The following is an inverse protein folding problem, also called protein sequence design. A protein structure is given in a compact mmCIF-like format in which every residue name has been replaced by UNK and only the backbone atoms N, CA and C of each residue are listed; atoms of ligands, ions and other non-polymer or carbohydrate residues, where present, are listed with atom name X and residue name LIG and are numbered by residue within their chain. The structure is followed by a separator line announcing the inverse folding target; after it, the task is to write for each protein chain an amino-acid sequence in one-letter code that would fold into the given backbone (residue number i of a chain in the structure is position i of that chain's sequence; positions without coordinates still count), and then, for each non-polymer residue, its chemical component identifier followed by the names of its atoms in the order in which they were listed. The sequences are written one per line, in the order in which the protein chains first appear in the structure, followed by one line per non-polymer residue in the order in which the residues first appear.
data_IF_114759235812
#
_entry.id   IF_114759235812
#
_cell.length_a   1.000
_cell.length_b   1.000
_cell.length_c   1.000
_cell.angle_alpha   90.00
_cell.angle_beta   90.00
_cell.angle_gamma   90.00
#
_symmetry.space_group_name_H-M   'P 1'
#
loop_
_entity.id
_entity.type
_entity.pdbx_description
1 polymer ?
#
# COMPACT_ATOMS: atom_id res chain seq x y z
N UNK A 1 -9.87 2.56 -31.69
CA UNK A 1 -11.16 1.46 -30.49
C UNK A 1 -12.28 1.42 -31.29
N UNK A 2 -13.18 2.02 -32.57
CA UNK A 2 -14.07 1.71 -33.21
C UNK A 2 -13.99 0.37 -34.23
N UNK A 3 -12.54 0.51 -34.89
CA UNK A 3 -12.44 -0.41 -35.56
C UNK A 3 -12.50 -1.73 -35.30
N UNK A 4 -11.83 -2.48 -34.06
CA UNK A 4 -12.06 -3.94 -33.69
C UNK A 4 -13.01 -4.33 -33.46
N UNK A 5 -14.27 -3.66 -32.75
CA UNK A 5 -15.60 -4.15 -32.85
C UNK A 5 -16.36 -4.72 -34.09
N UNK A 6 -16.03 -4.26 -35.72
CA UNK A 6 -16.32 -4.71 -36.54
C UNK A 6 -16.43 -6.04 -37.33
N UNK A 7 -15.63 -7.08 -36.74
CA UNK A 7 -15.23 -8.24 -36.82
C UNK A 7 -15.53 -9.40 -36.16
N UNK A 8 -16.41 -9.05 -35.71
CA UNK A 8 -17.09 -10.36 -34.99
C UNK A 8 -16.57 -11.04 -34.26
N UNK A 9 -15.57 -11.38 -33.93
CA UNK A 9 -14.53 -12.78 -33.48
C UNK A 9 -14.21 -12.40 -32.06
N UNK A 10 -15.56 -11.42 -31.43
CA UNK A 10 -15.15 -11.70 -30.06
C UNK A 10 -16.60 -11.05 -29.40
N UNK A 11 -17.06 -11.85 -28.17
CA UNK A 11 -17.91 -12.29 -27.82
C UNK A 11 -18.57 -11.24 -27.12
N UNK A 12 -20.06 -10.80 -27.06
CA UNK A 12 -20.59 -9.12 -26.90
C UNK A 12 -20.16 -9.06 -24.96
N UNK A 13 -20.08 -9.78 -24.41
CA UNK A 13 -19.17 -9.89 -23.09
C UNK A 13 -17.95 -9.86 -22.89
N UNK A 14 -16.35 -9.65 -23.25
CA UNK A 14 -15.67 -9.34 -23.57
C UNK A 14 -15.28 -8.55 -22.40
N UNK A 15 -14.80 -8.73 -21.03
CA UNK A 15 -14.42 -7.56 -19.89
C UNK A 15 -13.27 -7.44 -20.51
N UNK A 16 -13.04 -5.99 -21.68
CA UNK A 16 -11.82 -5.55 -21.52
C UNK A 16 -10.57 -5.01 -20.57
N UNK A 17 -10.24 -5.87 -19.54
CA UNK A 17 -9.42 -5.34 -18.71
C UNK A 17 -8.40 -4.58 -19.26
N UNK A 18 -8.48 -3.12 -19.16
CA UNK A 18 -7.66 -2.25 -19.56
C UNK A 18 -6.29 -2.72 -18.95
N UNK A 19 -5.08 -2.56 -19.79
CA UNK A 19 -3.53 -3.26 -19.17
C UNK A 19 -3.44 -1.96 -18.12
N UNK A 20 -3.91 -0.63 -18.64
CA UNK A 20 -3.97 0.46 -17.24
C UNK A 20 -4.12 -0.06 -15.99
N UNK A 21 -4.83 -1.12 -15.55
CA UNK A 21 -5.20 -1.36 -13.96
C UNK A 21 -4.36 -1.66 -13.63
N UNK A 22 -3.15 -2.87 -14.31
CA UNK A 22 -2.27 -3.59 -14.09
C UNK A 22 -1.11 -2.77 -13.90
N UNK A 23 -1.02 -1.91 -14.83
CA UNK A 23 -0.21 -0.87 -15.40
C UNK A 23 0.04 0.05 -13.78
N UNK A 24 -0.93 0.35 -13.26
CA UNK A 24 -1.58 1.05 -11.88
C UNK A 24 -1.07 0.67 -11.22
N UNK A 25 -1.21 -0.86 -10.76
CA UNK A 25 -0.93 -1.39 -9.54
C UNK A 25 0.81 -2.15 -9.95
N UNK A 26 1.33 -1.83 -10.87
CA UNK A 26 3.15 -2.18 -11.47
C UNK A 26 3.31 -0.68 -10.85
N UNK A 27 2.80 0.47 -11.33
CA UNK A 27 3.65 1.59 -11.21
C UNK A 27 3.91 2.37 -9.48
N UNK A 28 2.48 1.71 -8.55
CA UNK A 28 2.15 2.28 -7.53
C UNK A 28 3.16 1.30 -6.28
N UNK A 29 3.43 0.06 -6.81
CA UNK A 29 4.17 -0.88 -5.88
C UNK A 29 5.99 -0.39 -6.17
N UNK A 30 6.32 -0.03 -7.49
CA UNK A 30 7.57 1.04 -7.94
C UNK A 30 7.54 2.36 -7.36
N UNK A 31 6.65 2.62 -7.04
CA UNK A 31 6.38 4.64 -6.00
C UNK A 31 7.01 3.91 -4.59
N UNK A 32 6.23 2.79 -4.00
CA UNK A 32 6.28 2.06 -2.33
C UNK A 32 7.72 1.70 -2.55
N UNK A 33 8.30 0.96 -3.41
CA UNK A 33 10.30 1.00 -3.11
C UNK A 33 10.69 2.20 -3.82
N UNK A 34 10.87 2.63 -4.59
CA UNK A 34 11.44 4.12 -4.78
C UNK A 34 11.26 4.95 -3.15
N UNK A 35 10.11 5.47 -2.87
CA UNK A 35 9.76 6.10 -1.41
C UNK A 35 10.56 5.72 -0.12
N UNK A 36 10.48 4.10 -0.31
CA UNK A 36 11.42 3.72 0.82
C UNK A 36 12.78 4.00 0.55
N UNK A 37 13.37 3.43 -0.46
CA UNK A 37 14.81 3.83 -0.75
C UNK A 37 15.26 4.88 -0.42
N UNK A 38 14.62 6.23 -0.83
CA UNK A 38 14.56 7.54 -0.61
C UNK A 38 15.33 8.20 0.78
N UNK A 39 13.52 7.30 1.45
CA UNK A 39 13.93 7.56 2.89
C UNK A 39 15.27 7.12 3.63
N UNK A 40 15.40 5.65 3.32
CA UNK A 40 16.39 5.22 3.84
C UNK A 40 17.95 6.05 3.78
N UNK A 41 17.89 5.98 2.55
CA UNK A 41 19.37 6.55 1.93
C UNK A 41 19.59 8.32 2.60
N UNK A 42 18.80 8.71 3.61
CA UNK A 42 18.52 10.33 3.83
C UNK A 42 18.75 9.99 5.05
N UNK A 43 19.18 8.65 5.77
CA UNK A 43 19.64 8.54 7.54
C UNK A 43 21.00 8.26 7.28
N UNK A 44 21.54 9.03 8.75
CA UNK A 44 22.85 9.17 9.34
C UNK A 44 23.28 7.73 9.33
N UNK A 45 22.84 6.70 9.37
CA UNK A 45 23.18 5.35 9.85
C UNK A 45 22.11 4.46 9.77
N UNK A 46 22.96 3.25 9.37
CA UNK A 46 21.85 2.12 9.15
C UNK A 46 20.76 1.65 10.64
N UNK A 47 21.46 2.16 11.33
CA UNK A 47 20.24 1.70 12.53
C UNK A 47 19.46 2.31 12.31
N UNK A 48 19.49 3.97 12.21
CA UNK A 48 18.32 4.76 12.26
C UNK A 48 17.43 4.60 11.15
N UNK A 49 18.05 3.90 10.19
CA UNK A 49 17.04 3.51 8.85
C UNK A 49 16.43 2.31 8.96
N UNK A 50 16.78 1.59 9.37
CA UNK A 50 16.03 0.47 10.02
C UNK A 50 14.98 0.39 11.32
N UNK A 51 14.96 1.33 12.43
CA UNK A 51 13.92 1.82 13.24
C UNK A 51 13.37 2.37 12.58
N UNK A 52 13.24 3.35 11.58
CA UNK A 52 12.06 4.16 10.54
C UNK A 52 11.74 3.36 9.78
N UNK A 53 12.09 1.89 8.83
CA UNK A 53 11.81 1.20 8.48
C UNK A 53 10.56 -0.05 8.78
N UNK A 54 11.50 -0.23 10.19
CA UNK A 54 10.11 -1.12 11.13
C UNK A 54 9.32 -0.32 11.40
N UNK A 55 9.15 0.86 11.89
CA UNK A 55 7.78 1.86 12.40
C UNK A 55 6.98 1.92 11.06
N UNK A 56 7.66 2.08 10.14
CA UNK A 56 6.63 2.12 8.86
C UNK A 56 6.01 0.92 8.87
N UNK A 57 6.46 -0.23 8.49
CA UNK A 57 6.15 -1.60 8.35
C UNK A 57 5.46 -1.83 9.60
N UNK A 58 5.39 -2.00 11.02
CA UNK A 58 3.85 -1.78 12.24
C UNK A 58 2.81 -1.00 11.45
N UNK A 59 3.09 0.31 11.32
CA UNK A 59 1.97 0.89 11.20
C UNK A 59 1.17 0.03 10.00
N UNK A 60 2.05 0.18 9.01
CA UNK A 60 1.00 -0.88 7.53
C UNK A 60 0.61 -1.98 7.79
N UNK A 61 0.99 -2.90 8.67
CA UNK A 61 0.49 -3.85 9.29
C UNK A 61 -0.28 -4.03 9.95
N UNK A 62 -0.87 -3.04 10.88
CA UNK A 62 -1.66 -2.50 11.61
C UNK A 62 -3.01 -2.13 11.06
N UNK A 63 -2.87 -1.23 10.03
CA UNK A 63 -3.85 -0.81 9.32
C UNK A 63 -4.61 -1.69 7.88
N UNK A 64 -3.38 -2.58 7.86
CA UNK A 64 -4.19 -3.87 6.98
C UNK A 64 -4.88 -4.51 7.87
N UNK A 65 -5.30 -4.45 9.23
CA UNK A 65 -5.57 -5.52 10.08
C UNK A 65 -5.11 -7.27 9.74
N UNK A 66 -3.93 -6.99 10.03
CA UNK A 66 -3.06 -8.22 10.30
C UNK A 66 -2.38 -8.37 11.68
N UNK A 67 -3.06 -7.39 12.17
CA UNK A 67 -3.27 -7.46 14.05
C UNK A 67 -4.71 -7.67 14.95
N UNK A 68 -4.45 -8.81 15.32
CA UNK A 68 -5.42 -9.41 15.95
C UNK A 68 -6.05 -8.58 16.82
N UNK A 69 -7.59 -8.32 17.10
CA UNK A 69 -8.17 -7.59 17.49
C UNK A 69 -7.98 -5.93 16.91
N UNK A 70 -7.48 -5.58 15.83
CA UNK A 70 -7.36 -4.34 15.09
C UNK A 70 -8.73 -4.25 14.01
N UNK A 71 -9.44 -3.63 14.09
CA UNK A 71 -10.37 -3.14 12.93
C UNK A 71 -10.10 -2.72 11.35
N UNK A 72 -9.57 -3.36 10.58
CA UNK A 72 -8.76 -3.06 9.33
C UNK A 72 -9.75 -1.58 8.59
N UNK A 73 -10.81 -1.19 8.82
CA UNK A 73 -11.97 0.06 8.67
C UNK A 73 -12.01 1.04 9.53
N UNK A 74 -11.28 0.62 11.14
CA UNK A 74 -11.53 1.33 12.13
C UNK A 74 -10.27 2.12 12.09
N UNK A 75 -10.48 3.83 11.81
CA UNK A 75 -9.20 4.47 11.76
C UNK A 75 -9.33 5.31 12.93
N UNK A 76 -9.99 5.39 13.98
CA UNK A 76 -9.83 6.11 15.55
C UNK A 76 -9.33 5.11 16.31
N UNK A 77 -10.30 4.01 16.16
CA UNK A 77 -9.85 2.64 17.06
C UNK A 77 -8.23 2.28 16.54
N UNK A 78 -7.15 2.65 15.46
CA UNK A 78 -6.42 1.94 14.86
C UNK A 78 -5.45 3.41 15.47
N UNK A 79 -5.82 4.28 15.66
CA UNK A 79 -5.10 5.61 16.02
C UNK A 79 -4.73 5.19 18.08
N UNK A 80 -5.98 5.20 18.31
CA UNK A 80 -6.08 4.98 19.83
C UNK A 80 -5.32 3.73 20.42
N UNK A 81 -5.09 2.81 19.43
CA UNK A 81 -4.39 1.13 19.52
C UNK A 81 -2.70 1.81 19.36
N UNK A 82 -2.47 2.51 18.33
CA UNK A 82 -0.92 2.97 18.16
C UNK A 82 -0.76 3.84 19.69
N UNK A 83 -1.26 4.73 20.16
CA UNK A 83 -1.26 5.70 21.25
C UNK A 83 -1.00 4.92 22.48
N UNK A 84 -2.04 3.29 22.97
CA UNK A 84 -1.67 3.06 23.49
C UNK A 84 -0.27 2.29 23.24
N UNK A 85 0.70 1.66 21.96
CA UNK A 85 1.39 1.16 22.39
C UNK A 85 2.75 1.75 22.05
N UNK A 86 2.50 2.88 22.09
CA UNK A 86 3.74 3.97 22.13
C UNK A 86 3.50 4.74 23.46
N UNK A 87 2.55 4.49 24.09
CA UNK A 87 2.41 4.78 25.53
C UNK A 87 2.42 6.65 24.74
N UNK A 88 2.09 7.00 23.87
CA UNK A 88 1.87 8.80 23.39
C UNK A 88 0.81 9.01 24.60
N UNK A 89 -0.06 8.47 24.23
CA UNK A 89 -1.55 8.67 25.06
C UNK A 89 -1.48 8.78 26.50
N UNK A 90 -1.15 9.92 27.46
CA UNK A 90 -1.02 10.32 28.72
C UNK A 90 -2.65 9.70 30.00
#
# INVERSE_FOLDING_TARGET
MVALKADETLETEIKLRQAKCLNNIIEQEHRRVKCIVKLVVGFQSFHIARHALQGRAAISVTCQGQVQGVAQKDPVFQVMFIEKIFGVAA
#
